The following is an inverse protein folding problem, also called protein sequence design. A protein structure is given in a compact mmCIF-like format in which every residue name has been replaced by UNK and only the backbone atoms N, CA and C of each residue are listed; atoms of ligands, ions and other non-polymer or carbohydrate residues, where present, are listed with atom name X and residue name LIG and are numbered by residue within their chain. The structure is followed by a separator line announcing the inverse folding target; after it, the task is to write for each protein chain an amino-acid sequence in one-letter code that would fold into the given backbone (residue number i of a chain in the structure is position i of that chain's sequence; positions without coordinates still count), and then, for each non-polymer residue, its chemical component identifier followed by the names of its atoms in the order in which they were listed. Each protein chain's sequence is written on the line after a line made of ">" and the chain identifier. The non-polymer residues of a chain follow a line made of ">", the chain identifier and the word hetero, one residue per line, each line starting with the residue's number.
data_IF_012031222971
#
_entry.id   IF_012031222971
#
_cell.length_a   1.000
_cell.length_b   1.000
_cell.length_c   1.000
_cell.angle_alpha   90.00
_cell.angle_beta   90.00
_cell.angle_gamma   90.00
#
_symmetry.space_group_name_H-M   'P 1'
#
loop_
_entity.id
_entity.type
_entity.pdbx_description
1 polymer ?
#
# COMPACT_ATOMS: atom_id res chain seq x y z
N UNK A 1 1.30 -43.35 -14.33
CA UNK A 1 1.03 -42.10 -14.20
C UNK A 1 1.91 -41.08 -13.18
N UNK A 2 3.61 -40.71 -13.52
CA UNK A 2 3.98 -39.78 -12.48
C UNK A 2 3.35 -38.46 -12.01
N UNK A 3 2.91 -38.30 -11.25
CA UNK A 3 2.40 -36.87 -10.58
C UNK A 3 3.93 -35.68 -10.68
N UNK A 4 4.15 -35.19 -11.43
CA UNK A 4 5.43 -34.03 -11.24
C UNK A 4 4.65 -33.05 -9.98
N UNK A 5 5.24 -32.60 -9.43
CA UNK A 5 5.56 -31.43 -7.99
C UNK A 5 5.46 -30.60 -8.52
N UNK A 6 4.29 -29.87 -8.52
CA UNK A 6 3.94 -28.49 -9.25
C UNK A 6 5.13 -27.23 -8.06
N UNK A 7 5.86 -26.58 -8.77
CA UNK A 7 6.53 -25.73 -8.33
C UNK A 7 5.46 -24.97 -7.53
N UNK A 8 6.40 -24.17 -6.66
CA UNK A 8 5.43 -23.14 -6.00
C UNK A 8 4.93 -21.72 -6.12
N UNK A 9 3.79 -21.32 -5.97
CA UNK A 9 3.48 -19.67 -7.36
C UNK A 9 5.21 -19.28 -6.57
N UNK A 10 5.33 -17.81 -7.41
CA UNK A 10 6.26 -16.78 -7.41
C UNK A 10 5.93 -15.86 -6.54
N UNK A 11 6.56 -15.36 -5.19
CA UNK A 11 5.81 -14.37 -4.77
C UNK A 11 5.72 -13.04 -5.50
N UNK A 12 4.41 -12.75 -5.79
CA UNK A 12 4.48 -11.02 -6.58
C UNK A 12 4.43 -9.90 -5.24
N UNK A 13 5.75 -8.92 -5.72
CA UNK A 13 5.61 -7.66 -5.08
C UNK A 13 5.14 -6.39 -6.41
N UNK A 14 3.96 -5.64 -5.24
CA UNK A 14 3.34 -4.37 -6.18
C UNK A 14 4.35 -2.99 -6.05
N UNK A 15 4.89 -3.17 -6.97
CA UNK A 15 6.01 -2.01 -6.64
C UNK A 15 6.09 -0.55 -7.00
N UNK A 16 4.59 -0.27 -6.95
CA UNK A 16 4.07 1.30 -6.93
C UNK A 16 2.79 1.21 -6.54
N UNK A 17 2.58 1.30 -5.39
CA UNK A 17 1.27 2.25 -4.68
C UNK A 17 1.18 3.38 -3.96
N UNK A 18 0.18 4.28 -3.46
CA UNK A 18 0.41 5.21 -2.79
C UNK A 18 -0.56 4.62 -1.46
N UNK A 19 -0.07 5.01 -0.41
CA UNK A 19 -1.15 4.98 0.79
C UNK A 19 -1.29 6.63 1.31
N UNK A 20 -3.11 6.64 1.95
CA UNK A 20 -3.23 7.78 2.73
C UNK A 20 -4.38 7.32 2.85
N UNK A 21 -4.92 8.50 4.07
CA UNK A 21 -5.67 8.37 4.86
C UNK A 21 -6.34 9.61 5.21
N UNK A 22 -7.66 9.69 4.64
CA UNK A 22 -8.56 10.96 4.68
C UNK A 22 -8.95 11.20 5.99
N UNK A 23 -8.88 10.14 6.95
CA UNK A 23 -9.33 10.45 8.69
C UNK A 23 -8.12 11.08 9.10
N UNK A 24 -7.02 11.01 9.07
CA UNK A 24 -6.18 11.85 9.99
C UNK A 24 -6.73 13.32 10.16
N UNK A 25 -6.06 13.71 11.44
CA UNK A 25 -6.54 14.55 11.92
C UNK A 25 -5.52 15.84 10.95
N UNK A 26 -4.75 15.91 10.67
CA UNK A 26 -4.45 16.60 9.51
C UNK A 26 -4.79 16.27 7.51
N UNK A 27 -5.11 15.07 7.50
CA UNK A 27 -6.03 15.02 6.31
C UNK A 27 -4.93 14.52 5.34
N UNK A 28 -5.37 15.17 4.28
CA UNK A 28 -4.48 14.08 2.66
C UNK A 28 -4.33 15.47 1.76
N UNK A 29 -3.11 16.02 1.46
CA UNK A 29 -2.40 16.67 0.46
C UNK A 29 -3.42 16.80 -0.88
N UNK A 30 -3.13 15.45 -1.41
CA UNK A 30 -3.86 15.07 -2.57
C UNK A 30 -5.53 14.15 -2.10
N UNK A 31 -6.33 14.06 -2.94
CA UNK A 31 -6.88 14.97 -4.27
C UNK A 31 -6.63 17.00 -3.62
N UNK A 32 -6.24 17.52 -4.68
CA UNK A 32 -6.08 19.12 -4.42
C UNK A 32 -7.50 19.96 -4.56
N UNK A 33 -8.02 20.19 -3.86
CA UNK A 33 -9.47 20.74 -4.18
C UNK A 33 -10.17 19.90 -3.01
N UNK A 34 -11.34 20.40 -2.67
CA UNK A 34 -12.39 20.23 -2.08
C UNK A 34 -12.94 18.66 -2.46
N UNK A 35 -12.30 17.49 -1.74
CA UNK A 35 -11.63 15.93 -1.62
C UNK A 35 -12.92 15.05 -2.66
N UNK A 36 -12.63 14.79 -3.44
CA UNK A 36 -12.79 14.00 -4.52
C UNK A 36 -14.23 12.96 -3.66
N UNK A 37 -15.44 13.27 -3.17
CA UNK A 37 -15.99 12.45 -2.35
C UNK A 37 -16.47 11.11 -2.56
N UNK A 38 -15.89 10.34 -1.32
CA UNK A 38 -15.87 8.79 -1.11
C UNK A 38 -14.47 8.28 -1.80
N UNK A 39 -13.64 9.39 -1.69
CA UNK A 39 -11.94 9.05 -1.95
C UNK A 39 -11.54 7.74 -0.93
N UNK A 40 -11.41 6.58 -1.63
CA UNK A 40 -11.16 5.43 -0.63
C UNK A 40 -9.89 5.45 0.71
N UNK A 41 -9.73 4.99 1.40
CA UNK A 41 -8.68 5.15 2.51
C UNK A 41 -8.05 4.54 1.57
N UNK A 42 -6.33 4.65 1.13
CA UNK A 42 -5.72 3.86 0.78
C UNK A 42 -4.15 3.27 2.20
N UNK A 43 -4.53 2.22 2.87
CA UNK A 43 -4.01 1.58 3.98
C UNK A 43 -3.66 0.04 3.66
N UNK A 44 -3.00 -0.74 4.43
CA UNK A 44 -2.73 -2.04 4.26
C UNK A 44 -4.36 -2.74 4.69
N UNK A 45 -4.97 -2.47 5.20
CA UNK A 45 -6.17 -3.42 5.34
C UNK A 45 -7.14 -3.04 3.65
N UNK A 46 -6.95 -2.15 3.26
CA UNK A 46 -8.13 -2.10 1.69
C UNK A 46 -7.08 -2.11 0.84
N UNK A 47 -5.69 -2.27 0.85
CA UNK A 47 -4.70 -2.64 0.06
C UNK A 47 -5.22 -4.59 -0.28
N UNK A 48 -4.79 -5.11 1.07
CA UNK A 48 -4.93 -6.60 0.69
C UNK A 48 -6.67 -7.03 0.48
N UNK A 49 -7.78 -6.35 0.84
CA UNK A 49 -8.96 -6.46 0.20
C UNK A 49 -8.79 -6.53 -1.04
N UNK A 50 -8.36 -5.05 -1.90
CA UNK A 50 -8.04 -5.21 -3.02
C UNK A 50 -7.15 -5.94 -4.08
N UNK A 51 -6.09 -6.65 -3.75
CA UNK A 51 -5.17 -7.54 -3.85
C UNK A 51 -5.46 -9.20 -3.59
N UNK A 52 -5.92 -9.45 -2.67
CA UNK A 52 -6.42 -10.58 -2.84
C UNK A 52 -6.66 -12.04 -3.71
N UNK A 53 -7.04 -11.77 -4.94
CA UNK A 53 -7.10 -12.68 -5.34
C UNK A 53 -5.74 -12.50 -6.63
N UNK A 54 -5.08 -12.10 -7.03
CA UNK A 54 -4.19 -11.35 -7.52
C UNK A 54 -2.16 -12.14 -7.10
N UNK A 55 -2.36 -12.75 -6.14
CA UNK A 55 -1.31 -13.32 -5.43
C UNK A 55 0.16 -12.63 -5.07
N UNK A 56 -0.38 -11.10 -4.87
CA UNK A 56 0.36 -10.47 -4.12
C UNK A 56 0.83 -10.43 -3.05
N UNK A 57 1.74 -10.26 -2.72
CA UNK A 57 2.09 -10.70 -1.13
C UNK A 57 2.84 -9.82 -0.56
N UNK A 58 3.15 -8.55 -1.02
CA UNK A 58 3.37 -7.37 -0.61
C UNK A 58 3.66 -5.92 -1.70
N UNK A 59 3.97 -4.98 -0.90
CA UNK A 59 4.28 -3.61 -1.77
C UNK A 59 5.45 -2.71 -1.30
N UNK A 60 5.75 -1.92 -2.57
CA UNK A 60 6.32 -0.88 -2.31
C UNK A 60 6.05 0.60 -2.60
N UNK A 61 5.51 1.02 -1.74
CA UNK A 61 4.83 2.63 -1.03
C UNK A 61 5.63 3.81 -1.87
N UNK A 62 5.05 4.82 -2.65
CA UNK A 62 5.88 5.79 -3.18
C UNK A 62 5.16 6.98 -2.64
N UNK A 63 5.86 7.46 -2.30
CA UNK A 63 4.94 8.75 -1.26
C UNK A 63 4.44 9.75 -2.45
N UNK A 64 3.39 10.22 -2.01
CA UNK A 64 2.55 11.09 -2.80
C UNK A 64 2.37 12.53 -2.46
N UNK A 65 2.91 12.81 -1.14
CA UNK A 65 2.57 13.60 -0.26
C UNK A 65 3.86 14.70 -0.76
N UNK A 66 4.09 15.90 -0.26
CA UNK A 66 4.95 16.84 -0.38
C UNK A 66 5.17 16.89 1.12
N UNK A 67 4.52 16.45 2.06
CA UNK A 67 5.00 15.99 3.66
C UNK A 67 5.98 15.32 4.77
N UNK A 68 6.90 15.98 5.18
CA UNK A 68 8.35 15.45 5.83
C UNK A 68 7.25 14.23 6.80
N UNK A 69 6.29 14.63 7.53
CA UNK A 69 5.02 13.78 8.65
C UNK A 69 4.80 12.70 7.60
N UNK A 70 4.42 12.63 6.64
CA UNK A 70 3.79 11.31 6.20
C UNK A 70 4.68 10.24 5.58
N UNK A 71 6.15 10.65 4.87
CA UNK A 71 7.46 10.04 4.88
C UNK A 71 7.35 9.07 6.46
N UNK A 72 7.58 10.03 7.26
CA UNK A 72 7.62 9.37 8.91
C UNK A 72 6.01 8.29 8.62
N UNK A 73 5.15 8.96 9.04
CA UNK A 73 3.78 7.82 8.77
C UNK A 73 3.90 6.82 7.83
N UNK A 74 4.27 6.69 6.77
CA UNK A 74 4.64 5.46 5.94
C UNK A 74 5.86 4.74 6.58
N UNK A 75 6.93 4.86 7.01
CA UNK A 75 8.07 4.68 7.70
C UNK A 75 7.38 3.75 9.03
N UNK A 76 6.57 4.26 10.32
CA UNK A 76 5.94 3.86 10.78
C UNK A 76 5.01 2.71 10.70
N UNK A 77 4.51 2.44 9.67
CA UNK A 77 3.50 1.30 8.88
C UNK A 77 4.52 0.31 8.24
N UNK A 78 5.19 0.84 7.76
CA UNK A 78 6.44 -0.05 7.19
C UNK A 78 7.12 -1.12 8.35
N UNK A 79 6.99 -0.59 9.68
CA UNK A 79 7.59 -0.64 10.91
C UNK A 79 6.96 -2.18 11.46
N UNK A 80 5.70 -1.85 11.68
CA UNK A 80 4.65 -2.88 12.06
C UNK A 80 3.64 -3.62 11.11
N UNK A 81 3.91 -3.33 9.77
CA UNK A 81 3.32 -3.88 8.90
C UNK A 81 3.11 -4.57 7.58
N UNK A 82 4.19 -5.93 8.13
CA UNK A 82 4.82 -6.49 6.86
C UNK A 82 4.43 -6.48 5.66
N UNK A 83 3.61 -6.47 4.97
CA UNK A 83 2.59 -6.11 3.49
C UNK A 83 3.71 -4.82 2.77
N UNK A 84 4.26 -4.21 3.51
CA UNK A 84 4.73 -3.06 3.54
C UNK A 84 6.58 -3.57 3.07
N UNK A 85 7.09 -3.99 1.88
CA UNK A 85 8.63 -4.28 1.39
C UNK A 85 9.38 -2.98 1.41
N UNK A 86 9.21 -2.05 1.18
CA UNK A 86 9.95 -0.55 1.36
C UNK A 86 9.05 0.46 0.86
N UNK A 87 9.42 1.65 0.86
CA UNK A 87 9.04 2.65 0.74
C UNK A 87 10.22 3.81 -0.27
N UNK A 88 9.50 4.68 -0.84
CA UNK A 88 10.33 5.81 -1.92
C UNK A 88 9.63 7.05 -1.17
N UNK A 89 10.62 7.57 -0.77
CA UNK A 89 9.99 8.88 0.27
C UNK A 89 10.22 10.48 -0.99
#
# INVERSE_FOLDING_TARGET
>A
MSMRAQSPPIPIIDTHIHFFDTTRPQGVPYPAGKGIPGLPIAIPETFRKAVAQLGIVGAIEVEASPWLEDNLWVLEVAATDPIVVGTIG
#
